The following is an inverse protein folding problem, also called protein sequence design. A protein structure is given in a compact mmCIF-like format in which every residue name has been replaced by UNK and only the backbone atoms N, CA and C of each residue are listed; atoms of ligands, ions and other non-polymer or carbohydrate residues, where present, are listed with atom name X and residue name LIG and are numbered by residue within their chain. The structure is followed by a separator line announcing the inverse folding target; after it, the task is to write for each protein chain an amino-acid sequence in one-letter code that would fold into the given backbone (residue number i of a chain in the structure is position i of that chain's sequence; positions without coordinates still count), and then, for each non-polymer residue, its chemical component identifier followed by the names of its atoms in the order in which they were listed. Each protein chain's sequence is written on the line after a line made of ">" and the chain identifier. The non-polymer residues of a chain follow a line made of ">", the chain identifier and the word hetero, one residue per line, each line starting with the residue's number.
data_IF_208186098922
#
_entry.id   IF_208186098922
#
_cell.length_a   1.000
_cell.length_b   1.000
_cell.length_c   1.000
_cell.angle_alpha   90.00
_cell.angle_beta   90.00
_cell.angle_gamma   90.00
#
_symmetry.space_group_name_H-M   'P 1'
#
loop_
_entity.id
_entity.type
_entity.pdbx_description
1 polymer ?
#
# COMPACT_ATOMS: atom_id res chain seq x y z
N UNK A 1 -17.59 -15.03 9.84
CA UNK A 1 -17.59 -13.84 8.96
C UNK A 1 -18.87 -12.89 9.17
N UNK A 2 -18.76 -11.63 9.78
CA UNK A 2 -19.60 -10.56 10.31
C UNK A 2 -20.21 -10.50 8.80
N UNK A 3 -21.45 -9.57 9.38
CA UNK A 3 -22.20 -9.19 7.90
C UNK A 3 -21.39 -7.88 7.38
N UNK A 4 -20.13 -7.17 8.36
CA UNK A 4 -19.59 -6.12 7.61
C UNK A 4 -18.18 -6.33 6.78
N UNK A 5 -17.69 -7.55 7.53
CA UNK A 5 -16.49 -8.42 6.40
C UNK A 5 -17.15 -8.73 4.93
N UNK A 6 -18.43 -9.06 5.29
CA UNK A 6 -19.05 -9.36 3.62
C UNK A 6 -19.37 -8.10 2.75
N UNK A 7 -19.64 -7.23 3.40
CA UNK A 7 -19.80 -6.33 2.81
C UNK A 7 -18.63 -5.28 1.92
N UNK A 8 -17.43 -5.60 2.88
CA UNK A 8 -16.25 -5.07 2.26
C UNK A 8 -15.64 -5.96 1.65
N UNK A 9 -15.85 -7.17 1.51
CA UNK A 9 -15.58 -7.94 0.23
C UNK A 9 -16.07 -7.84 -0.77
N UNK A 10 -17.47 -7.64 -1.34
CA UNK A 10 -18.65 -7.45 -2.30
C UNK A 10 -17.76 -6.26 -2.67
N UNK A 11 -17.30 -5.25 -1.76
CA UNK A 11 -16.88 -3.99 -2.07
C UNK A 11 -15.60 -4.00 -3.05
N UNK A 12 -14.60 -4.34 -2.18
CA UNK A 12 -13.38 -4.60 -3.15
C UNK A 12 -13.41 -5.38 -4.20
N UNK A 13 -14.43 -6.86 -4.52
CA UNK A 13 -14.49 -7.42 -5.71
C UNK A 13 -15.35 -6.42 -6.64
N UNK A 14 -15.87 -5.48 -6.51
CA UNK A 14 -17.10 -4.95 -7.68
C UNK A 14 -15.45 -4.01 -7.75
N UNK A 15 -15.19 -3.16 -7.10
CA UNK A 15 -13.83 -2.53 -7.82
C UNK A 15 -12.54 -2.83 -8.38
N UNK A 16 -12.80 -4.19 -8.22
CA UNK A 16 -11.66 -5.80 -9.24
C UNK A 16 -11.94 -5.24 -10.64
N UNK A 17 -13.25 -4.93 -11.19
CA UNK A 17 -13.45 -4.76 -12.70
C UNK A 17 -13.03 -2.76 -12.57
N UNK A 18 -12.21 -2.07 -11.68
CA UNK A 18 -11.92 -0.76 -12.45
C UNK A 18 -10.00 -0.73 -11.96
N UNK A 19 -9.52 -1.82 -10.83
CA UNK A 19 -8.27 -2.07 -10.59
C UNK A 19 -7.82 -3.17 -10.37
N UNK A 20 -6.58 -3.37 -10.60
CA UNK A 20 -5.84 -4.21 -10.46
C UNK A 20 -5.42 -4.02 -9.06
N UNK A 21 -4.86 -5.20 -8.51
CA UNK A 21 -4.90 -4.94 -6.56
C UNK A 21 -3.51 -5.81 -6.46
N UNK A 22 -2.59 -5.22 -6.08
CA UNK A 22 -1.06 -5.71 -6.06
C UNK A 22 -1.13 -5.28 -4.55
N UNK A 23 0.17 -6.42 -3.88
CA UNK A 23 0.19 -6.92 -2.22
C UNK A 23 1.79 -6.78 -2.50
N UNK A 24 2.07 -5.88 -1.75
CA UNK A 24 4.01 -5.39 -1.83
C UNK A 24 3.77 -5.51 -0.59
N UNK A 25 4.78 -7.16 -0.27
CA UNK A 25 5.59 -7.73 1.19
C UNK A 25 6.74 -6.73 1.24
N UNK A 26 7.06 -6.73 2.69
CA UNK A 26 8.39 -5.86 2.94
C UNK A 26 9.74 -7.23 3.02
N UNK A 27 10.57 -6.50 4.14
CA UNK A 27 11.36 -7.96 4.64
C UNK A 27 10.99 -9.23 4.44
N UNK A 28 11.58 -10.40 4.23
CA UNK A 28 11.52 -11.36 4.47
C UNK A 28 9.95 -11.89 3.73
N UNK A 29 9.59 -11.32 2.89
CA UNK A 29 8.08 -11.74 2.61
C UNK A 29 6.92 -11.47 3.44
N UNK A 30 5.84 -11.67 3.46
CA UNK A 30 4.46 -11.89 4.18
C UNK A 30 3.94 -12.81 4.41
N UNK A 31 4.48 -13.91 5.54
CA UNK A 31 4.18 -15.44 6.09
C UNK A 31 3.11 -15.71 5.91
N UNK A 32 2.30 -17.08 5.81
CA UNK A 32 1.09 -17.49 5.48
C UNK A 32 -0.15 -16.87 6.66
N UNK A 33 0.48 -16.40 8.25
CA UNK A 33 -0.14 -15.99 9.04
C UNK A 33 -0.75 -14.46 9.33
N UNK A 34 0.29 -13.57 7.94
CA UNK A 34 0.14 -12.39 7.83
C UNK A 34 -1.18 -11.89 7.29
N UNK A 35 -1.36 -10.52 7.55
CA UNK A 35 -2.55 -10.28 6.95
C UNK A 35 -2.75 -9.73 5.34
N UNK A 36 -1.45 -9.61 4.70
CA UNK A 36 -1.36 -9.37 3.51
C UNK A 36 -1.71 -10.95 2.95
N UNK A 37 -0.81 -11.71 3.46
CA UNK A 37 -1.16 -13.25 2.70
C UNK A 37 -2.80 -14.05 2.91
N UNK A 38 -3.44 -13.56 4.26
CA UNK A 38 -4.90 -13.71 4.21
C UNK A 38 -5.63 -13.25 3.77
N UNK A 39 -5.59 -11.65 3.27
CA UNK A 39 -5.95 -11.06 1.98
C UNK A 39 -5.87 -11.61 0.81
N UNK A 40 -4.67 -12.41 0.59
CA UNK A 40 -4.58 -12.86 -0.85
C UNK A 40 -5.60 -14.25 -0.86
N UNK A 41 -5.71 -14.63 0.23
CA UNK A 41 -6.12 -16.66 0.34
C UNK A 41 -7.57 -15.98 0.14
N UNK A 42 -8.01 -14.60 1.19
CA UNK A 42 -9.51 -14.88 0.92
C UNK A 42 -10.49 -13.88 0.10
N UNK A 43 -9.67 -13.57 -0.84
CA UNK A 43 -10.14 -13.07 -2.31
C UNK A 43 -9.27 -12.92 -3.33
N UNK A 44 -9.56 -13.71 -4.68
CA UNK A 44 -9.41 -13.82 -6.03
C UNK A 44 -8.71 -12.59 -6.48
N UNK A 45 -8.97 -11.82 -6.65
CA UNK A 45 -8.36 -9.87 -7.01
C UNK A 45 -6.95 -9.62 -6.79
N UNK A 46 -6.30 -10.47 -5.89
CA UNK A 46 -4.68 -10.26 -5.36
C UNK A 46 -3.72 -10.39 -6.50
N UNK A 47 -2.86 -9.61 -6.86
CA UNK A 47 -1.81 -9.99 -7.71
C UNK A 47 -0.98 -9.56 -6.51
N UNK A 48 0.47 -10.88 -6.35
CA UNK A 48 1.37 -10.26 -5.63
C UNK A 48 3.05 -9.91 -6.01
N UNK A 49 3.74 -9.45 -5.38
CA UNK A 49 5.08 -8.69 -5.96
C UNK A 49 5.82 -10.52 -5.19
N UNK A 50 6.18 -11.03 -6.51
CA UNK A 50 7.32 -12.22 -5.95
C UNK A 50 8.94 -11.92 -6.01
N UNK A 51 9.99 -11.81 -5.41
CA UNK A 51 11.35 -12.04 -5.43
C UNK A 51 12.08 -13.31 -4.96
N UNK A 52 12.92 -13.51 -6.22
CA UNK A 52 13.68 -14.65 -6.20
C UNK A 52 14.63 -14.71 -4.90
N UNK A 53 15.25 -13.34 -3.54
CA UNK A 53 15.83 -13.41 -2.46
C UNK A 53 15.02 -12.34 -2.00
N UNK A 54 14.61 -12.96 -1.13
CA UNK A 54 13.87 -11.72 0.66
C UNK A 54 15.18 -11.56 1.60
N UNK A 55 15.85 -11.98 1.74
CA UNK A 55 16.63 -12.00 2.85
C UNK A 55 18.04 -10.82 1.99
N UNK A 56 18.11 -10.40 1.25
CA UNK A 56 18.58 -8.84 1.02
C UNK A 56 17.62 -8.05 0.40
N UNK A 57 17.20 -7.49 1.54
CA UNK A 57 16.33 -6.40 1.51
C UNK A 57 16.51 -5.06 0.72
N UNK A 58 16.94 -4.93 -0.55
CA UNK A 58 17.20 -3.52 -0.92
C UNK A 58 15.35 -3.16 -2.01
N UNK A 59 15.44 -1.93 -1.78
CA UNK A 59 14.10 -1.06 -2.54
C UNK A 59 14.22 -1.04 -3.86
N UNK A 60 15.82 -0.88 -4.48
CA UNK A 60 15.72 -1.16 -5.96
C UNK A 60 15.07 -2.58 -6.49
N UNK A 61 15.74 -3.53 -5.89
CA UNK A 61 15.55 -4.95 -6.19
C UNK A 61 13.86 -4.94 -6.20
N UNK A 62 13.30 -4.83 -5.35
CA UNK A 62 11.67 -4.81 -5.04
C UNK A 62 11.27 -3.87 -5.74
N UNK A 63 11.30 -2.80 -6.34
CA UNK A 63 11.29 -1.65 -7.56
C UNK A 63 11.13 -2.90 -8.60
N UNK A 64 12.16 -3.11 -9.15
CA UNK A 64 12.46 -3.87 -10.57
C UNK A 64 11.48 -5.39 -10.60
N UNK A 65 11.29 -5.75 -9.34
CA UNK A 65 10.18 -6.94 -9.30
C UNK A 65 8.60 -6.20 -9.34
N UNK A 66 8.22 -5.37 -8.35
CA UNK A 66 6.89 -4.40 -8.74
C UNK A 66 6.75 -4.23 -10.41
N UNK A 67 7.66 -3.46 -10.81
CA UNK A 67 7.38 -2.66 -12.49
C UNK A 67 7.30 -4.68 -13.46
N UNK A 68 8.08 -5.64 -13.16
CA UNK A 68 7.64 -6.22 -13.61
C UNK A 68 6.68 -6.88 -13.37
N UNK A 69 5.71 -7.34 -12.36
CA UNK A 69 4.32 -7.29 -12.18
C UNK A 69 3.60 -6.22 -12.86
N UNK A 70 3.69 -5.02 -12.41
CA UNK A 70 2.80 -4.10 -13.05
C UNK A 70 2.57 -3.71 -14.52
N UNK A 71 3.56 -4.28 -15.27
CA UNK A 71 3.68 -4.39 -16.73
C UNK A 71 2.61 -5.74 -17.46
N UNK A 72 1.94 -6.26 -16.17
CA UNK A 72 1.12 -7.46 -16.53
C UNK A 72 -0.12 -6.80 -16.19
N UNK A 73 -0.33 -5.68 -15.78
CA UNK A 73 -1.73 -5.11 -15.29
C UNK A 73 -2.43 -4.32 -16.76
N UNK A 74 -3.52 -4.61 -16.65
CA UNK A 74 -4.34 -4.01 -17.50
C UNK A 74 -5.36 -3.46 -17.25
N UNK A 75 -5.61 -2.42 -16.15
CA UNK A 75 -5.74 -1.51 -15.20
C UNK A 75 -4.97 -0.60 -14.68
N UNK A 76 -5.44 0.51 -14.02
CA UNK A 76 -5.20 1.45 -12.90
C UNK A 76 -5.04 0.16 -11.72
N UNK A 77 -3.69 0.64 -11.22
CA UNK A 77 -3.28 -0.19 -9.85
C UNK A 77 -3.12 0.33 -8.75
N UNK A 78 -3.81 -0.42 -7.45
CA UNK A 78 -4.02 -0.61 -6.26
C UNK A 78 -2.82 -0.89 -5.80
N UNK A 79 -1.62 -0.24 -5.03
CA UNK A 79 -0.63 -1.02 -4.44
C UNK A 79 -0.85 -0.97 -2.95
N UNK A 80 -1.02 -2.00 -2.37
CA UNK A 80 -0.96 -1.86 -0.94
C UNK A 80 0.46 -2.69 -0.22
N UNK A 81 1.51 -1.79 0.18
CA UNK A 81 2.74 -2.06 0.79
C UNK A 81 2.34 -1.96 1.83
N UNK A 82 3.66 -3.00 2.67
CA UNK A 82 3.97 -2.93 4.02
C UNK A 82 5.45 -2.86 4.76
N UNK A 83 5.97 -1.81 4.69
CA UNK A 83 7.42 -2.03 5.64
C UNK A 83 7.94 -1.28 4.69
N UNK A 84 9.04 -2.00 3.84
CA UNK A 84 10.31 -1.85 3.13
C UNK A 84 9.14 -1.84 1.26
N UNK A 85 7.82 -2.45 1.50
CA UNK A 85 7.21 -2.49 0.24
C UNK A 85 5.87 -1.34 0.58
N UNK A 86 6.23 -0.56 1.42
CA UNK A 86 5.17 0.24 0.85
C UNK A 86 6.24 1.28 0.20
N UNK A 87 7.55 1.92 0.99
CA UNK A 87 8.72 2.48 0.14
C UNK A 87 8.97 2.09 -1.09
N UNK A 88 8.84 0.89 -1.38
CA UNK A 88 9.09 0.76 -2.92
C UNK A 88 7.49 1.20 -3.48
N UNK A 89 6.28 0.91 -2.74
CA UNK A 89 5.49 1.47 -3.32
C UNK A 89 4.82 3.00 -3.68
N UNK A 90 5.97 3.62 -2.25
CA UNK A 90 5.52 5.32 -2.53
C UNK A 90 6.57 5.89 -3.94
N UNK A 91 7.90 5.02 -4.20
CA UNK A 91 8.61 5.33 -5.30
C UNK A 91 7.91 5.27 -6.37
N UNK A 92 6.97 3.79 -6.78
CA UNK A 92 6.45 3.54 -7.83
C UNK A 92 5.17 4.69 -8.33
N UNK A 93 4.35 4.44 -7.11
CA UNK A 93 3.24 5.44 -7.27
C UNK A 93 3.86 7.11 -7.79
N UNK A 94 5.12 7.43 -7.29
CA UNK A 94 5.90 8.95 -7.89
C UNK A 94 6.05 8.69 -9.46
N UNK A 95 6.73 7.88 -9.34
CA UNK A 95 7.32 7.58 -11.19
C UNK A 95 6.43 6.94 -11.82
N UNK A 96 5.32 6.72 -11.57
CA UNK A 96 4.39 6.26 -13.34
C UNK A 96 2.73 6.79 -12.43
N UNK A 97 2.57 7.84 -11.98
CA UNK A 97 1.14 8.07 -12.26
C UNK A 97 0.24 7.90 -12.79
N UNK A 98 0.65 7.65 -13.77
CA UNK A 98 -0.37 7.10 -15.18
C UNK A 98 -1.27 5.75 -14.95
N UNK A 99 -0.07 4.94 -14.22
CA UNK A 99 -0.31 3.44 -14.05
C UNK A 99 -0.91 3.24 -12.70
N UNK A 100 -0.36 4.20 -11.89
CA UNK A 100 -0.79 4.05 -9.95
C UNK A 100 -1.87 5.03 -10.30
N UNK A 101 -3.16 4.54 -9.76
CA UNK A 101 -4.23 4.63 -9.16
C UNK A 101 -4.32 5.03 -8.30
N UNK A 102 -3.66 4.42 -6.90
CA UNK A 102 -3.79 4.85 -5.87
C UNK A 102 -2.57 3.89 -4.67
N UNK A 103 -2.34 4.40 -3.47
CA UNK A 103 -1.47 3.11 -2.51
C UNK A 103 -1.59 3.57 -1.55
N UNK A 104 -1.60 2.72 -0.70
CA UNK A 104 -1.99 2.26 0.71
C UNK A 104 -0.38 2.10 1.34
N UNK A 105 -0.35 2.86 2.26
CA UNK A 105 1.70 2.65 2.69
C UNK A 105 0.95 1.88 4.18
N UNK A 106 1.23 1.04 4.29
CA UNK A 106 1.31 0.31 5.81
C UNK A 106 2.56 0.13 6.78
N UNK A 107 2.87 0.80 7.51
CA UNK A 107 4.02 0.63 8.69
C UNK A 107 5.51 0.74 7.70
N UNK A 108 5.20 1.93 7.00
CA UNK A 108 6.19 2.50 6.02
C UNK A 108 7.68 2.16 7.20
N UNK A 109 8.69 1.37 6.47
CA UNK A 109 10.19 1.64 7.74
C UNK A 109 10.72 3.33 7.01
N UNK A 110 11.94 3.70 8.14
CA UNK A 110 12.25 4.71 8.19
C UNK A 110 13.23 4.85 6.57
N UNK A 111 13.24 5.32 5.22
CA UNK A 111 13.92 5.26 4.85
C UNK A 111 15.64 4.80 5.09
N UNK A 112 16.10 5.83 5.57
CA UNK A 112 17.37 5.92 6.31
C UNK A 112 17.82 4.93 6.90
N UNK A 113 17.03 3.48 7.20
CA UNK A 113 17.71 2.60 8.17
C UNK A 113 17.65 1.46 6.77
N UNK A 114 17.33 1.63 5.58
CA UNK A 114 17.42 0.71 4.04
C UNK A 114 17.67 1.07 3.05
N UNK A 115 18.61 2.28 3.91
CA UNK A 115 19.74 3.02 2.25
C UNK A 115 18.93 3.91 1.11
N UNK A 116 17.72 4.05 1.59
CA UNK A 116 16.82 4.37 0.52
C UNK A 116 16.46 5.90 1.05
N UNK A 117 16.95 6.32 1.64
CA UNK A 117 16.41 8.01 1.73
C UNK A 117 16.77 8.74 0.76
N UNK A 118 17.72 8.51 -0.37
CA UNK A 118 17.73 9.44 -1.63
C UNK A 118 17.17 8.77 -2.68
N UNK A 119 15.93 7.52 -2.24
CA UNK A 119 15.34 6.58 -3.38
C UNK A 119 14.08 7.29 -3.25
N UNK A 120 13.50 7.20 -2.20
CA UNK A 120 12.16 7.50 -1.74
C UNK A 120 11.85 9.14 -2.54
N UNK A 121 10.69 9.59 -2.78
CA UNK A 121 10.36 10.80 -3.37
C UNK A 121 10.09 11.91 -2.01
N UNK A 122 10.75 13.15 -2.42
CA UNK A 122 10.60 13.83 -1.47
C UNK A 122 9.59 14.98 -1.93
N UNK A 123 8.76 14.31 -1.95
CA UNK A 123 7.05 15.53 -3.08
C UNK A 123 6.15 14.30 -2.82
N UNK A 124 4.92 15.62 -3.20
CA UNK A 124 3.70 14.89 -3.01
C UNK A 124 3.96 13.42 -4.13
N UNK A 125 2.90 12.73 -4.31
CA UNK A 125 3.06 11.46 -5.07
C UNK A 125 2.22 11.75 -6.28
N UNK A 126 1.14 12.39 -6.26
CA UNK A 126 0.61 12.90 -7.19
C UNK A 126 -0.49 11.78 -7.73
N UNK A 127 -1.01 10.68 -6.86
CA UNK A 127 -2.60 10.03 -6.57
C UNK A 127 -2.36 9.70 -5.16
N UNK A 128 -4.00 9.75 -5.09
CA UNK A 128 -4.22 9.22 -3.94
C UNK A 128 -3.79 8.06 -3.30
N UNK A 129 -3.25 8.28 -2.11
CA UNK A 129 -3.03 7.82 -0.98
C UNK A 129 -3.27 7.90 0.79
N UNK A 130 -2.65 6.60 1.31
CA UNK A 130 -3.31 6.82 2.44
C UNK A 130 -2.06 6.08 3.02
N UNK A 131 -1.25 6.53 4.60
CA UNK A 131 0.08 6.12 5.34
C UNK A 131 -1.46 5.54 6.60
N UNK A 132 -0.89 4.33 6.93
CA UNK A 132 -1.60 3.77 8.09
C UNK A 132 -0.01 3.57 9.09
N UNK A 133 -0.10 4.13 10.55
CA UNK A 133 0.88 4.07 11.57
C UNK A 133 0.89 3.54 12.65
N UNK A 134 1.47 3.15 13.40
CA UNK A 134 1.57 2.83 14.53
C UNK A 134 2.49 3.87 15.91
N UNK A 135 1.73 4.11 16.95
CA UNK A 135 2.89 4.63 18.08
C UNK A 135 3.85 3.89 18.26
N UNK A 136 3.69 2.85 18.84
CA UNK A 136 5.04 2.11 18.91
C UNK A 136 6.01 0.93 17.62
N UNK A 137 5.42 1.30 16.64
CA UNK A 137 6.39 1.00 15.24
C UNK A 137 7.85 0.98 15.79
N UNK A 138 8.44 0.09 16.06
CA UNK A 138 9.93 0.09 15.92
C UNK A 138 11.07 0.47 14.18
N UNK A 139 10.52 0.49 13.22
CA UNK A 139 10.59 0.57 12.53
C UNK A 139 10.97 2.37 12.03
N UNK A 140 9.69 2.74 12.19
CA UNK A 140 9.64 4.37 12.47
C UNK A 140 8.87 4.51 13.40
N UNK A 141 9.13 6.05 14.19
CA UNK A 141 8.28 6.68 15.35
C UNK A 141 7.49 7.54 14.69
N UNK A 142 6.21 7.49 15.10
CA UNK A 142 5.00 8.38 14.49
C UNK A 142 5.36 9.67 14.41
N UNK A 143 5.85 10.30 14.90
CA UNK A 143 6.48 11.84 14.02
C UNK A 143 7.31 11.44 12.80
N UNK A 144 8.10 10.46 12.62
CA UNK A 144 8.24 10.68 11.55
C UNK A 144 7.37 10.06 10.26
N UNK A 145 6.56 8.88 10.72
CA UNK A 145 5.26 8.94 9.61
C UNK A 145 4.32 9.75 9.22
N UNK A 146 3.60 11.12 10.46
CA UNK A 146 3.64 12.41 10.28
C UNK A 146 4.23 13.20 9.22
N UNK A 147 5.77 13.17 9.64
CA UNK A 147 6.41 13.82 8.28
C UNK A 147 6.56 13.37 6.74
N UNK A 148 6.37 12.31 6.88
CA UNK A 148 6.53 11.22 5.61
C UNK A 148 5.39 11.66 4.95
N UNK A 149 3.73 11.55 5.88
CA UNK A 149 2.37 11.27 5.42
C UNK A 149 2.64 13.02 4.66
N UNK A 150 2.88 14.01 5.51
CA UNK A 150 2.75 15.28 5.20
C UNK A 150 4.09 15.78 3.75
N UNK A 151 4.82 15.11 3.55
CA UNK A 151 5.88 14.89 2.20
C UNK A 151 5.25 14.15 1.00
N UNK A 152 4.93 13.00 1.39
CA UNK A 152 3.91 12.31 0.20
C UNK A 152 2.65 12.84 -0.03
N UNK A 153 1.96 13.86 0.56
CA UNK A 153 0.68 14.49 0.65
C UNK A 153 -0.22 12.89 0.81
N UNK A 154 -0.18 12.06 1.67
CA UNK A 154 -0.76 10.92 1.89
C UNK A 154 -1.42 11.38 3.11
N UNK A 155 -3.18 10.58 3.10
CA UNK A 155 -3.94 10.94 4.74
C UNK A 155 -3.19 10.06 5.49
N UNK A 156 -3.33 10.07 6.73
CA UNK A 156 -2.91 9.83 8.15
C UNK A 156 -3.61 8.84 8.59
N UNK A 157 -3.33 7.84 8.40
CA UNK A 157 -4.63 6.37 9.61
C UNK A 157 -4.10 6.17 10.75
N UNK A 158 -3.81 6.93 12.13
CA UNK A 158 -3.52 6.72 13.13
C UNK A 158 -4.31 5.16 13.83
N UNK A 159 -3.41 4.29 14.26
CA UNK A 159 -3.75 2.67 14.35
C UNK A 159 -3.62 2.58 16.32
N UNK A 160 -3.11 3.78 16.81
CA UNK A 160 -2.31 3.88 18.03
C UNK A 160 -1.06 2.93 18.11
N UNK A 161 -1.24 2.13 18.82
CA UNK A 161 -0.62 1.08 19.67
C UNK A 161 -0.63 -0.21 18.99
N UNK A 162 0.20 -0.37 17.76
CA UNK A 162 -0.37 -1.46 16.86
C UNK A 162 1.27 -2.28 16.35
N UNK A 163 2.15 -1.86 16.72
CA UNK A 163 3.06 -2.73 16.48
C UNK A 163 3.97 -2.15 15.42
N UNK A 164 4.73 -3.22 14.94
CA UNK A 164 4.59 -3.27 13.09
C UNK A 164 3.94 -3.27 12.46
N UNK A 165 2.46 -3.91 12.63
CA UNK A 165 0.95 -4.08 12.04
C UNK A 165 1.47 -5.92 10.91
N UNK A 166 1.97 -6.25 11.89
CA UNK A 166 1.74 -7.74 11.40
C UNK A 166 2.05 -9.00 12.18
N UNK A 167 2.07 -10.42 12.03
CA UNK A 167 1.59 -11.46 12.58
C UNK A 167 1.72 -11.14 14.24
N UNK A 168 3.38 -10.23 14.37
CA UNK A 168 3.68 -10.79 15.72
C UNK A 168 2.95 -9.39 16.58
N UNK A 169 2.97 -8.79 16.42
CA UNK A 169 1.31 -7.51 17.01
C UNK A 169 -0.04 -7.84 16.41
N UNK A 170 -0.44 -8.88 16.39
CA UNK A 170 -1.58 -9.43 16.48
C UNK A 170 -2.44 -9.18 15.00
N UNK A 171 -1.96 -8.52 14.00
CA UNK A 171 -1.98 -8.37 12.51
C UNK A 171 -2.34 -9.58 11.50
N UNK A 172 -3.58 -10.62 11.41
CA UNK A 172 -4.10 -11.82 11.20
C UNK A 172 -4.96 -10.96 10.11
N UNK A 173 -6.18 -11.56 10.15
CA UNK A 173 -7.16 -11.64 8.87
C UNK A 173 -7.43 -9.56 8.35
N UNK A 174 -7.07 -8.99 9.67
CA UNK A 174 -6.90 -7.34 9.94
C UNK A 174 -8.02 -6.65 9.15
N UNK A 175 -9.39 -6.91 9.58
CA UNK A 175 -10.83 -6.19 8.81
C UNK A 175 -10.41 -5.16 8.59
N UNK A 176 -9.79 -3.78 9.66
CA UNK A 176 -10.07 -2.21 9.36
C UNK A 176 -9.06 -1.77 8.26
N UNK A 177 -7.82 -2.77 8.15
CA UNK A 177 -7.13 -2.09 6.89
C UNK A 177 -7.81 -2.55 5.71
N UNK A 178 -8.62 -3.94 5.61
CA UNK A 178 -10.05 -3.52 4.13
C UNK A 178 -10.76 -2.62 4.34
N UNK A 179 -11.58 -1.97 5.42
CA UNK A 179 -12.00 -0.73 5.20
C UNK A 179 -10.59 0.46 5.02
N UNK A 180 -10.03 0.74 5.71
CA UNK A 180 -9.01 1.85 4.96
C UNK A 180 -9.03 1.58 3.57
N UNK A 181 -8.77 0.16 2.65
CA UNK A 181 -8.41 0.60 1.49
C UNK A 181 -9.73 0.43 0.60
N UNK A 182 -10.94 0.54 1.19
CA UNK A 182 -12.43 0.98 0.41
C UNK A 182 -12.36 2.28 0.31
N UNK A 183 -11.55 3.11 1.57
CA UNK A 183 -11.90 4.54 1.72
C UNK A 183 -11.11 4.67 0.48
N UNK A 184 -9.75 4.47 0.62
CA UNK A 184 -8.57 4.66 -0.87
C UNK A 184 -9.46 4.80 -1.58
N UNK A 185 -10.35 3.78 -2.02
CA UNK A 185 -10.28 3.65 -3.61
C UNK A 185 -11.92 5.04 -3.84
N UNK A 186 -12.33 4.96 -3.03
CA UNK A 186 -13.85 6.15 -3.22
C UNK A 186 -12.74 7.02 -3.19
N UNK A 187 -11.99 7.67 -2.49
CA UNK A 187 -10.85 8.85 -3.00
C UNK A 187 -10.49 8.46 -4.21
N UNK A 188 -9.75 7.70 -4.98
CA UNK A 188 -9.09 7.59 -6.87
C UNK A 188 -10.66 7.17 -7.43
N UNK A 189 -11.65 6.71 -7.18
CA UNK A 189 -13.17 7.37 -7.88
C UNK A 189 -13.56 8.17 -8.07
N UNK A 190 -13.42 9.81 -7.11
CA UNK A 190 -13.88 10.83 -6.77
C UNK A 190 -12.22 12.00 -7.67
N UNK A 191 -11.28 11.26 -7.89
CA UNK A 191 -10.03 12.28 -8.18
C UNK A 191 -10.13 12.06 -9.76
N UNK A 192 -10.62 10.33 -10.25
CA UNK A 192 -10.89 10.49 -11.89
C UNK A 192 -12.33 10.81 -12.24
N UNK A 193 -12.96 11.24 -11.18
CA UNK A 193 -14.56 11.91 -12.01
C UNK A 193 -14.22 12.85 -11.77
N UNK A 194 -13.36 14.41 -11.44
CA UNK A 194 -12.95 15.24 -10.98
C UNK A 194 -11.98 15.94 -11.97
N UNK A 195 -11.35 14.94 -12.80
CA UNK A 195 -10.18 14.84 -13.24
C UNK A 195 -10.81 15.16 -15.02
N UNK A 196 -11.81 14.72 -14.83
CA UNK A 196 -12.75 14.70 -16.29
C UNK A 196 -13.49 15.65 -16.21
N UNK A 197 -13.73 16.65 -15.37
CA UNK A 197 -14.46 17.50 -16.05
C UNK A 197 -13.89 19.09 -16.14
N UNK A 198 -12.67 19.25 -15.73
CA UNK A 198 -11.57 20.24 -15.90
C UNK A 198 -11.07 20.19 -17.17
N UNK A 199 -11.08 19.25 -18.56
CA UNK A 199 -10.30 19.30 -19.51
C UNK A 199 -11.52 19.78 -20.55
N UNK A 200 -12.73 20.74 -20.12
CA UNK A 200 -13.53 20.70 -21.09
C UNK A 200 -13.81 22.35 -20.93
N UNK A 201 -12.64 23.15 -20.40
CA UNK A 201 -13.07 24.44 -20.41
C UNK A 201 -11.57 25.66 -21.45
#
# INVERSE_FOLDING_TARGET
>A
MTSTDLKTNEFLLAAAGRYDFVLVPGRFNSGATHWQSIWEHELPIWKRVVQRNWDDPDVHRLNGSLRRLLAHCSRPVLLVGHSLGALASCCLAREMPHLVGAVMLVAPAEPARFYAQDDVPECRLGVPSMLVASHNDPFMSFARAEYWAGVWGSELVDLGEAGHINVESGFGSWRFGKEVLCKLIEKADAATSGGSAKQLG
#
